data_IF_450897559852
#
_entry.id   IF_450897559852
#
_cell.length_a   1.000
_cell.length_b   1.000
_cell.length_c   1.000
_cell.angle_alpha   90.00
_cell.angle_beta   90.00
_cell.angle_gamma   90.00
#
_symmetry.space_group_name_H-M   'P 1'
#
loop_
_entity.id
_entity.type
_entity.pdbx_description
1 polymer ?
#
# COMPACT_ATOMS: atom_id res chain seq x y z
N UNK A 1 -13.94 9.02 -1.13
CA UNK A 1 -12.83 9.44 -0.50
C UNK A 1 -12.33 10.26 -0.42
N UNK A 2 -11.70 11.04 0.62
CA UNK A 2 -11.05 11.92 1.01
C UNK A 2 -9.76 12.32 0.74
N UNK A 3 -9.31 13.29 0.25
CA UNK A 3 -7.91 14.16 -0.35
C UNK A 3 -7.75 14.95 0.35
N UNK A 4 -6.54 14.87 1.44
CA UNK A 4 -5.62 15.36 2.30
C UNK A 4 -4.76 14.76 2.72
N UNK A 5 -3.85 15.02 3.54
CA UNK A 5 -3.01 14.92 4.59
C UNK A 5 -3.37 14.22 5.42
N UNK A 6 -3.65 13.53 6.00
CA UNK A 6 -4.03 13.07 7.63
C UNK A 6 -2.43 12.47 8.34
N UNK A 7 -2.50 13.11 9.73
CA UNK A 7 -1.43 12.63 10.30
C UNK A 7 -1.91 11.59 11.75
N UNK A 8 -3.19 11.05 11.91
CA UNK A 8 -3.39 9.94 12.67
C UNK A 8 -4.82 9.62 11.99
N UNK A 9 -5.49 8.29 12.58
CA UNK A 9 -6.92 8.32 12.53
C UNK A 9 -7.36 7.47 14.10
N UNK A 10 -8.42 7.83 14.53
CA UNK A 10 -9.61 7.94 15.63
C UNK A 10 -10.41 6.76 15.38
N UNK A 11 -10.32 5.78 15.66
CA UNK A 11 -11.51 4.50 15.41
C UNK A 11 -12.13 4.54 16.77
N UNK A 12 -13.28 4.58 16.63
CA UNK A 12 -14.59 4.52 17.94
C UNK A 12 -15.70 3.20 17.75
N UNK A 13 -15.09 2.34 18.51
CA UNK A 13 -15.88 0.79 18.49
C UNK A 13 -17.22 1.51 19.87
N UNK A 14 -18.03 1.56 18.64
CA UNK A 14 -19.45 2.13 19.86
C UNK A 14 -20.16 0.76 20.65
N UNK A 15 -19.34 -0.57 20.43
CA UNK A 15 -20.16 -1.79 21.02
C UNK A 15 -19.09 -1.86 22.71
N UNK A 16 -17.94 -1.51 22.35
CA UNK A 16 -17.43 -1.02 23.66
C UNK A 16 -17.27 0.13 24.58
N UNK A 17 -17.58 0.81 23.57
CA UNK A 17 -17.24 2.67 24.30
C UNK A 17 -15.80 2.67 24.25
N UNK A 18 -15.45 2.36 23.50
CA UNK A 18 -13.68 2.86 23.25
C UNK A 18 -13.21 3.22 22.31
N UNK A 19 -12.01 4.26 22.42
CA UNK A 19 -11.96 5.33 21.38
C UNK A 19 -10.24 5.05 21.00
N UNK A 20 -10.02 4.75 20.33
CA UNK A 20 -8.11 4.06 19.17
C UNK A 20 -7.77 4.93 19.11
N UNK A 21 -6.94 4.98 18.84
CA UNK A 21 -5.43 5.94 18.04
C UNK A 21 -4.88 4.68 17.44
N UNK A 22 -4.81 5.14 15.88
CA UNK A 22 -4.30 4.25 14.95
C UNK A 22 -2.72 3.74 15.01
N UNK A 23 -2.45 5.31 15.02
CA UNK A 23 -0.62 5.26 14.77
C UNK A 23 -0.13 5.66 16.24
N UNK A 24 1.00 5.05 16.85
CA UNK A 24 1.34 5.56 18.23
C UNK A 24 3.24 6.67 17.60
N UNK A 25 3.02 6.31 16.38
CA UNK A 25 4.50 7.04 15.61
C UNK A 25 3.73 8.72 14.54
N UNK A 26 4.58 9.55 13.81
CA UNK A 26 3.93 9.88 13.16
C UNK A 26 3.64 9.72 12.09
N UNK A 27 3.13 9.77 11.32
CA UNK A 27 2.20 9.39 9.93
C UNK A 27 1.83 10.71 9.07
N UNK A 28 2.24 10.57 7.68
CA UNK A 28 1.50 11.14 6.77
C UNK A 28 0.82 10.63 5.77
N UNK A 29 -0.82 10.46 6.05
CA UNK A 29 -1.87 9.80 5.02
C UNK A 29 -2.10 10.26 4.25
N UNK A 30 -2.00 10.19 2.69
CA UNK A 30 -2.61 10.68 1.75
C UNK A 30 -3.82 9.64 1.48
N UNK A 31 -4.02 8.81 1.49
CA UNK A 31 -4.92 7.89 0.72
C UNK A 31 -5.85 7.11 1.95
N UNK A 32 -7.06 6.82 1.98
CA UNK A 32 -7.58 5.68 3.01
C UNK A 32 -8.84 4.87 2.03
N UNK A 33 -8.74 3.35 2.91
CA UNK A 33 -10.06 3.00 2.62
C UNK A 33 -10.73 1.93 3.35
N UNK A 34 -11.97 1.49 3.50
CA UNK A 34 -12.40 0.71 4.31
C UNK A 34 -12.68 -0.37 3.74
N UNK A 35 -12.31 -1.62 3.86
CA UNK A 35 -13.08 -2.91 3.45
C UNK A 35 -13.57 -3.60 4.29
N UNK A 36 -14.54 -3.96 3.65
CA UNK A 36 -15.59 -5.52 4.62
C UNK A 36 -15.87 -6.04 3.49
N UNK A 37 -15.39 -7.74 4.16
CA UNK A 37 -15.35 -8.82 3.28
C UNK A 37 -15.76 -10.37 4.36
N UNK A 38 -16.96 -10.59 4.63
CA UNK A 38 -17.50 -11.87 5.20
C UNK A 38 -17.48 -11.14 6.34
N UNK A 39 -16.57 -12.01 7.72
CA UNK A 39 -16.44 -10.93 8.63
C UNK A 39 -15.29 -10.60 9.17
N UNK A 40 -14.55 -10.35 7.82
CA UNK A 40 -13.14 -9.63 7.88
C UNK A 40 -13.48 -8.03 7.98
N UNK A 41 -13.08 -7.18 8.67
CA UNK A 41 -12.78 -5.55 8.66
C UNK A 41 -11.62 -5.40 8.80
N UNK A 42 -10.85 -4.09 7.45
CA UNK A 42 -9.56 -3.79 7.67
C UNK A 42 -9.96 -2.27 7.10
N UNK A 43 -9.05 -1.11 7.71
CA UNK A 43 -8.96 0.10 7.21
C UNK A 43 -7.82 -0.10 6.77
N UNK A 44 -7.48 0.39 5.40
CA UNK A 44 -6.13 0.28 4.68
C UNK A 44 -6.13 1.87 4.41
N UNK A 45 -4.51 2.02 4.54
CA UNK A 45 -3.92 3.75 4.43
C UNK A 45 -2.35 3.31 3.40
N UNK A 46 -2.68 4.49 2.70
CA UNK A 46 -1.70 4.96 1.74
C UNK A 46 -0.38 6.20 2.61
N UNK A 47 0.74 5.76 3.07
CA UNK A 47 1.13 7.27 3.89
C UNK A 47 2.50 6.68 4.11
N UNK A 48 3.34 7.38 4.56
CA UNK A 48 5.06 7.61 5.16
C UNK A 48 4.52 7.65 6.34
N UNK A 49 5.94 6.92 6.94
CA UNK A 49 5.97 7.49 8.88
C UNK A 49 7.54 7.58 8.65
N UNK A 50 8.39 7.87 7.07
CA UNK A 50 10.32 8.05 7.57
C UNK A 50 10.14 9.48 6.24
N UNK A 51 10.95 10.02 6.66
CA UNK A 51 11.06 11.28 5.53
C UNK A 51 12.54 10.88 4.94
N UNK A 52 12.09 9.89 3.65
CA UNK A 52 13.15 9.33 2.94
C UNK A 52 14.43 10.61 2.01
N UNK A 53 13.50 11.77 1.77
CA UNK A 53 13.85 12.41 1.16
C UNK A 53 15.23 13.52 1.97
N UNK A 54 14.81 13.40 3.00
CA UNK A 54 15.74 14.29 4.26
C UNK A 54 15.21 15.57 3.87
N UNK A 55 13.99 16.24 3.40
CA UNK A 55 14.03 17.96 3.63
C UNK A 55 13.37 17.80 4.81
N UNK A 56 13.20 17.25 6.04
CA UNK A 56 12.34 17.43 6.89
C UNK A 56 11.26 17.58 7.12
N UNK A 57 10.50 17.06 6.54
CA UNK A 57 8.47 17.25 6.37
C UNK A 57 8.61 15.16 5.65
N UNK A 58 7.42 15.28 6.21
CA UNK A 58 6.79 13.80 5.35
C UNK A 58 5.41 14.30 4.92
N UNK A 59 5.78 13.27 3.44
CA UNK A 59 4.76 14.53 2.89
C UNK A 59 4.16 13.55 1.28
N UNK A 60 4.16 13.29 0.68
CA UNK A 60 3.56 12.69 -0.47
C UNK A 60 5.17 12.50 -1.50
N UNK A 61 5.67 13.48 -1.01
CA UNK A 61 7.30 13.12 -1.99
C UNK A 61 8.55 12.19 -1.06
N UNK A 62 7.76 11.36 0.12
CA UNK A 62 8.47 9.92 0.50
C UNK A 62 7.63 8.70 -0.33
N UNK A 63 8.66 7.82 -0.04
CA UNK A 63 8.25 6.64 -0.45
C UNK A 63 6.99 6.46 0.44
N UNK A 64 6.04 5.94 0.09
CA UNK A 64 4.54 5.56 0.18
C UNK A 64 4.51 4.40 0.82
N UNK A 65 4.40 3.96 1.89
CA UNK A 65 3.53 2.23 2.31
C UNK A 65 2.35 1.95 2.48
N UNK A 66 2.22 1.52 2.08
CA UNK A 66 0.22 0.60 2.28
C UNK A 66 0.56 0.11 3.59
N UNK A 67 -0.90 0.77 4.91
CA UNK A 67 -1.22 0.31 6.36
C UNK A 67 -2.35 -0.29 6.47
N UNK A 68 -2.56 -1.74 6.73
CA UNK A 68 -3.46 -2.36 7.17
C UNK A 68 -4.12 -2.01 8.62
N UNK A 69 -4.90 -1.91 9.13
CA UNK A 69 -5.65 -2.05 10.50
C UNK A 69 -6.67 -3.11 10.26
N UNK A 70 -6.43 -4.00 11.09
CA UNK A 70 -7.07 -5.48 11.15
C UNK A 70 -7.76 -5.00 12.76
N UNK A 71 -9.12 -4.59 12.12
CA UNK A 71 -10.48 -4.31 13.25
C UNK A 71 -10.74 -5.16 14.08
N UNK A 72 -10.67 -6.08 13.64
CA UNK A 72 -10.92 -7.97 14.52
C UNK A 72 -10.42 -7.86 15.50
N UNK A 73 -9.15 -7.50 15.62
CA UNK A 73 -7.65 -7.79 16.55
C UNK A 73 -7.07 -6.82 17.03
N UNK A 74 -7.48 -5.72 16.16
CA UNK A 74 -6.26 -4.44 16.54
C UNK A 74 -5.46 -4.31 16.04
N UNK A 75 -4.92 -4.94 15.07
CA UNK A 75 -3.18 -5.06 14.73
C UNK A 75 -3.41 -4.28 13.58
N UNK A 76 -2.29 -3.42 13.66
CA UNK A 76 -2.06 -2.38 12.41
C UNK A 76 -0.51 -3.12 12.05
N UNK A 77 -0.53 -3.34 10.50
CA UNK A 77 0.41 -4.05 9.84
C UNK A 77 0.62 -2.80 8.67
N UNK A 78 1.89 -2.61 8.59
CA UNK A 78 2.94 -1.77 7.67
C UNK A 78 3.71 -2.54 6.32
N UNK A 79 3.08 -2.60 5.39
CA UNK A 79 3.80 -2.93 4.43
C UNK A 79 4.78 -2.56 3.53
N UNK A 80 6.02 -2.18 3.34
CA UNK A 80 6.91 -1.87 2.97
C UNK A 80 7.61 -2.18 1.98
N UNK A 81 7.82 -1.87 0.42
CA UNK A 81 8.52 -1.89 -0.66
C UNK A 81 9.45 -1.55 -1.30
N UNK A 82 10.86 -2.30 -0.69
CA UNK A 82 11.82 -1.78 -0.77
C UNK A 82 12.49 -0.97 -2.14
N UNK A 83 13.03 0.06 -2.05
CA UNK A 83 13.36 0.49 -3.58
C UNK A 83 12.22 0.89 -4.60
N UNK A 84 10.41 0.96 -3.69
CA UNK A 84 9.21 1.38 -4.58
C UNK A 84 8.62 2.19 -4.00
N UNK A 85 7.60 3.05 -4.33
CA UNK A 85 6.22 3.57 -3.76
C UNK A 85 5.20 3.01 -3.87
N UNK A 86 3.88 2.92 -3.07
CA UNK A 86 2.61 2.69 -3.30
C UNK A 86 2.15 3.81 -3.97
N UNK A 87 2.03 3.70 -4.98
CA UNK A 87 1.24 4.55 -5.93
C UNK A 87 -0.15 4.75 -5.62
N UNK A 88 -0.90 3.78 -5.76
CA UNK A 88 -2.43 3.34 -4.98
C UNK A 88 -2.81 1.83 -5.36
N UNK A 89 -3.85 1.78 -4.27
CA UNK A 89 -4.55 0.55 -3.99
C UNK A 89 -5.98 0.31 -4.31
N UNK A 90 -6.53 -0.91 -4.72
CA UNK A 90 -7.80 -1.39 -4.43
C UNK A 90 -8.36 -1.96 -4.21
N UNK A 91 -9.22 -2.31 -3.09
CA UNK A 91 -9.97 -3.27 -2.95
C UNK A 91 -10.99 -3.89 -4.01
N UNK A 92 -10.32 -5.48 -4.29
CA UNK A 92 -11.04 -6.38 -5.25
C UNK A 92 -12.26 -6.41 -5.06
N UNK A 93 -13.92 -6.17 -5.69
CA UNK A 93 -14.57 -6.18 -4.97
C UNK A 93 -15.24 -7.74 -4.89
N UNK A 94 -16.03 -8.27 -3.59
CA UNK A 94 -16.06 -9.82 -3.48
C UNK A 94 -15.07 -10.46 -3.50
N UNK A 95 -14.12 -10.65 -3.07
CA UNK A 95 -12.71 -11.04 -2.57
C UNK A 95 -11.98 -10.72 -1.19
N UNK A 96 -10.66 -11.50 -1.00
CA UNK A 96 -9.99 -11.15 0.04
C UNK A 96 -8.85 -10.04 -0.45
N UNK A 97 -8.68 -9.59 -1.44
CA UNK A 97 -7.74 -9.39 -2.27
C UNK A 97 -7.93 -7.89 -2.66
N UNK A 98 -6.77 -7.11 -2.50
CA UNK A 98 -6.79 -6.02 -2.25
C UNK A 98 -5.27 -5.69 -3.23
N UNK A 99 -5.52 -5.06 -4.79
CA UNK A 99 -4.36 -4.44 -5.65
C UNK A 99 -3.56 -3.54 -5.08
N UNK A 100 -2.27 -3.21 -5.21
CA UNK A 100 -1.12 -2.62 -4.86
C UNK A 100 -0.83 -2.34 -5.95
N UNK A 101 -0.92 -0.86 -6.84
CA UNK A 101 -0.20 -0.77 -7.27
C UNK A 101 1.75 0.46 -7.07
N UNK A 102 2.33 -0.61 -7.34
CA UNK A 102 3.82 -0.02 -7.10
C UNK A 102 4.31 0.95 -8.22
N UNK A 103 5.02 2.13 -7.61
CA UNK A 103 6.52 2.74 -9.05
C UNK A 103 7.65 2.61 -8.35
N UNK A 104 8.37 2.02 -9.14
CA UNK A 104 9.90 1.42 -8.98
C UNK A 104 10.78 3.08 -9.26
N UNK A 105 11.22 3.78 -8.20
CA UNK A 105 12.27 4.93 -8.55
C UNK A 105 13.33 4.48 -8.57
N UNK A 106 13.73 4.37 -10.06
CA UNK A 106 15.31 4.15 -10.49
C UNK A 106 16.17 4.73 -10.13
N UNK A 107 16.10 5.75 -10.69
CA UNK A 107 17.14 6.79 -10.24
C UNK A 107 17.41 7.40 -8.84
N UNK A 108 16.26 7.04 -8.02
CA UNK A 108 16.51 7.06 -6.93
C UNK A 108 16.32 8.96 -5.82
N UNK A 109 15.67 9.54 -7.10
CA UNK A 109 15.59 11.29 -6.23
C UNK A 109 14.34 11.20 -6.14
N UNK A 110 13.46 10.23 -5.37
CA UNK A 110 12.32 10.42 -4.85
C UNK A 110 11.21 10.68 -5.49
N UNK A 111 11.44 10.96 -6.68
CA UNK A 111 10.09 11.38 -7.52
C UNK A 111 9.34 10.22 -8.19
N UNK A 112 8.85 9.83 -8.86
CA UNK A 112 8.24 8.62 -9.26
C UNK A 112 7.87 9.04 -10.28
N UNK A 113 8.09 8.63 -11.98
CA UNK A 113 7.98 9.42 -12.92
C UNK A 113 7.24 8.27 -13.50
N UNK A 114 5.78 8.65 -14.13
CA UNK A 114 4.99 7.35 -14.48
C UNK A 114 5.00 7.01 -15.70
N UNK A 115 5.93 7.85 -16.78
CA UNK A 115 6.22 7.78 -18.40
C UNK A 115 7.62 7.33 -18.71
N UNK A 116 8.74 7.15 -17.34
CA UNK A 116 10.08 6.95 -17.25
C UNK A 116 10.08 5.71 -16.77
N UNK A 117 9.60 5.38 -15.51
CA UNK A 117 9.33 4.76 -14.33
C UNK A 117 8.79 3.35 -14.47
N UNK A 118 9.76 2.38 -13.88
CA UNK A 118 8.46 1.21 -13.99
C UNK A 118 7.59 0.78 -12.99
N UNK A 119 6.21 0.57 -12.96
CA UNK A 119 4.99 0.42 -12.28
C UNK A 119 4.71 -1.74 -12.36
N UNK A 120 4.38 -1.61 -11.06
CA UNK A 120 4.25 -3.10 -11.21
C UNK A 120 3.14 -3.31 -10.11
N UNK A 121 2.44 -4.48 -10.41
CA UNK A 121 1.33 -4.59 -9.77
C UNK A 121 1.81 -5.94 -8.43
N UNK A 122 1.29 -5.88 -6.99
CA UNK A 122 1.19 -6.68 -5.90
C UNK A 122 -0.46 -7.16 -5.45
N UNK A 123 -0.63 -7.83 -4.77
CA UNK A 123 -1.46 -8.94 -4.25
C UNK A 123 -1.62 -8.33 -2.48
N UNK A 124 -2.53 -7.71 -1.72
CA UNK A 124 -2.24 -8.36 -0.73
C UNK A 124 -3.77 -8.95 -0.48
N UNK A 125 -3.57 -10.05 0.29
CA UNK A 125 -4.39 -10.94 1.07
C UNK A 125 -5.16 -10.24 2.21
N UNK A 126 -5.87 -9.62 2.31
CA UNK A 126 -6.60 -9.21 3.90
C UNK A 126 -6.47 -10.82 5.02
N UNK A 127 -7.04 -12.03 4.35
CA UNK A 127 -7.51 -13.05 4.84
C UNK A 127 -5.84 -13.18 5.63
N UNK A 128 -4.93 -13.65 4.80
CA UNK A 128 -3.61 -14.42 5.44
C UNK A 128 -2.96 -13.48 5.69
N UNK A 129 -2.88 -12.03 5.57
CA UNK A 129 -2.39 -10.73 5.97
C UNK A 129 -0.72 -10.76 4.80
N UNK A 130 -0.70 -11.70 3.37
CA UNK A 130 0.32 -11.32 2.78
C UNK A 130 0.39 -10.47 1.72
N UNK A 131 1.36 -10.38 1.05
CA UNK A 131 1.67 -9.93 0.22
C UNK A 131 2.13 -10.51 -1.36
N UNK A 132 1.58 -10.50 -2.28
CA UNK A 132 2.46 -11.57 -3.33
C UNK A 132 2.41 -10.58 -4.61
N UNK A 133 3.12 -10.61 -5.22
CA UNK A 133 3.18 -10.17 -6.93
C UNK A 133 2.08 -10.91 -7.32
N UNK A 134 1.69 -10.53 -8.05
CA UNK A 134 0.45 -10.73 -9.57
C UNK A 134 1.11 -11.48 -10.47
N UNK A 135 2.28 -11.59 -10.90
CA UNK A 135 2.75 -12.24 -11.85
C UNK A 135 3.98 -13.35 -11.49
N UNK A 136 4.03 -14.41 -11.57
CA UNK A 136 5.22 -14.95 -11.01
C UNK A 136 6.20 -14.31 -11.90
N UNK A 137 7.68 -15.08 -11.18
CA UNK A 137 9.04 -14.73 -12.25
C UNK A 137 9.20 -15.15 -13.38
N UNK A 138 8.59 -16.63 -13.35
CA UNK A 138 8.48 -16.87 -14.58
C UNK A 138 7.53 -16.78 -15.66
N UNK A 139 6.54 -16.33 -15.18
CA UNK A 139 5.63 -15.17 -16.31
C UNK A 139 5.82 -14.29 -16.61
N UNK A 140 7.34 -13.41 -15.58
CA UNK A 140 7.65 -12.32 -15.76
C UNK A 140 9.04 -12.54 -17.36
N UNK A 141 9.79 -13.87 -16.94
CA UNK A 141 10.38 -14.36 -18.05
C UNK A 141 10.22 -14.55 -19.33
N UNK A 142 9.02 -15.30 -19.13
CA UNK A 142 7.99 -15.74 -20.49
C UNK A 142 7.40 -14.02 -21.15
N UNK A 143 6.87 -13.49 -20.49
CA UNK A 143 6.75 -12.31 -21.05
C UNK A 143 7.82 -11.24 -21.80
N UNK A 144 9.06 -11.27 -21.10
CA UNK A 144 9.91 -10.55 -21.60
C UNK A 144 11.05 -11.05 -22.98
N UNK A 145 10.82 -12.60 -23.12
CA UNK A 145 11.53 -13.89 -24.07
C UNK A 145 10.34 -13.19 -24.96
N UNK A 146 8.91 -12.88 -25.12
CA UNK A 146 8.15 -12.59 -25.60
C UNK A 146 8.57 -11.11 -26.87
N UNK A 147 8.36 -10.04 -25.59
CA UNK A 147 9.09 -8.58 -26.22
C UNK A 147 10.45 -9.20 -26.90
N UNK A 148 11.28 -9.60 -26.49
CA UNK A 148 12.79 -9.55 -26.73
C UNK A 148 12.73 -10.30 -27.96
N UNK A 149 11.66 -10.82 -28.57
CA UNK A 149 11.18 -12.04 -29.65
C UNK A 149 12.16 -13.39 -29.73
N UNK A 150 12.32 -14.00 -28.64
CA UNK A 150 13.15 -14.93 -28.73
C UNK A 150 12.07 -15.94 -28.70
N UNK A 151 11.91 -16.54 -29.42
CA UNK A 151 11.17 -17.96 -29.93
C UNK A 151 11.78 -19.37 -28.69
N UNK A 152 10.61 -19.68 -28.19
CA UNK A 152 11.03 -20.89 -27.16
C UNK A 152 10.91 -22.41 -28.58
#
# INVERSE_FOLDING_TARGET
>A
SYYGLFNNFVYLDYSRNLTNKLFDEQVAITHWAFLKNDTIEVLLFKGTSTDDNSDNQMDSDDYQSLFAYYINDGQLKKYDFEGKTVLNFDPMNKTDLVSIELGLDKDKDFDFERNSEPQMISTLNIRTRKVEPIISDEMKDEIQSIIDGRKK
#
